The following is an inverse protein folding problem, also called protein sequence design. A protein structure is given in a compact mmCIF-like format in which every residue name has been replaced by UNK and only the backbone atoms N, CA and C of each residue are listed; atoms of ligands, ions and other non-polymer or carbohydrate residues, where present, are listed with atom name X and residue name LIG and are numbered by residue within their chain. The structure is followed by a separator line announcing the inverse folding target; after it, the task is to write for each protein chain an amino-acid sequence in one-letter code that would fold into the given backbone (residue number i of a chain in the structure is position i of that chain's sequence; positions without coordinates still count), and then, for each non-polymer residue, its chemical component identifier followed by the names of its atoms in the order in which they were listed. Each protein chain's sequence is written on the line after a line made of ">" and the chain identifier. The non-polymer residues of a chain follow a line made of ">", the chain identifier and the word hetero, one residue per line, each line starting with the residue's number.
data_IF_327355613738
#
_entry.id   IF_327355613738
#
_cell.length_a   1.000
_cell.length_b   1.000
_cell.length_c   1.000
_cell.angle_alpha   90.00
_cell.angle_beta   90.00
_cell.angle_gamma   90.00
#
_symmetry.space_group_name_H-M   'P 1'
#
loop_
_entity.id
_entity.type
_entity.pdbx_description
1 polymer ?
#
# COMPACT_ATOMS: atom_id res chain seq x y z
N UNK A 1 -51.96 -16.31 -26.89
CA UNK A 1 -50.58 -16.15 -25.73
C UNK A 1 -49.75 -16.59 -25.89
N UNK A 2 -48.62 -16.28 -26.15
CA UNK A 2 -47.33 -16.82 -25.72
C UNK A 2 -46.82 -16.81 -24.43
N UNK A 3 -46.90 -18.24 -23.88
CA UNK A 3 -46.19 -17.92 -22.78
C UNK A 3 -44.10 -18.60 -23.12
N UNK A 4 -43.69 -17.11 -22.91
CA UNK A 4 -42.41 -17.75 -22.64
C UNK A 4 -41.85 -18.07 -21.85
N UNK A 5 -41.41 -19.71 -22.18
CA UNK A 5 -41.22 -20.30 -21.04
C UNK A 5 -39.69 -20.11 -21.14
N UNK A 6 -39.42 -18.97 -19.61
CA UNK A 6 -37.91 -19.25 -18.99
C UNK A 6 -37.59 -20.11 -18.77
N UNK A 7 -35.97 -20.24 -19.26
CA UNK A 7 -35.14 -20.92 -19.13
C UNK A 7 -34.49 -21.67 -17.53
N UNK A 8 -34.39 -22.70 -16.93
CA UNK A 8 -34.25 -22.99 -16.10
C UNK A 8 -32.85 -22.26 -15.48
N UNK A 9 -31.95 -21.67 -16.56
CA UNK A 9 -30.84 -20.90 -16.14
C UNK A 9 -30.98 -19.54 -15.83
N UNK A 10 -32.30 -18.81 -16.68
CA UNK A 10 -32.77 -17.57 -16.09
C UNK A 10 -33.73 -17.60 -14.74
N UNK A 11 -34.11 -18.95 -14.29
CA UNK A 11 -34.38 -19.17 -12.64
C UNK A 11 -33.25 -18.93 -11.88
N UNK A 12 -32.53 -20.01 -12.08
CA UNK A 12 -31.25 -19.47 -11.30
C UNK A 12 -30.55 -18.38 -11.11
N UNK A 13 -30.22 -17.69 -12.18
CA UNK A 13 -29.48 -16.16 -11.97
C UNK A 13 -30.76 -15.35 -11.35
N UNK A 14 -31.89 -15.28 -11.79
CA UNK A 14 -33.05 -15.03 -10.87
C UNK A 14 -32.28 -14.90 -9.22
N UNK A 15 -32.58 -16.29 -8.68
CA UNK A 15 -32.82 -16.62 -7.69
C UNK A 15 -30.83 -16.14 -7.25
N UNK A 16 -29.82 -15.97 -7.79
CA UNK A 16 -28.90 -15.82 -7.63
C UNK A 16 -28.59 -14.06 -7.35
N UNK A 17 -29.37 -13.73 -8.16
CA UNK A 17 -29.25 -12.09 -7.76
C UNK A 17 -30.29 -11.41 -6.85
N UNK A 18 -31.50 -12.23 -6.73
CA UNK A 18 -32.30 -12.45 -5.44
C UNK A 18 -31.51 -12.62 -4.31
N UNK A 19 -30.76 -13.40 -3.91
CA UNK A 19 -29.93 -13.55 -3.00
C UNK A 19 -28.69 -12.56 -2.31
N UNK A 20 -27.84 -11.75 -3.19
CA UNK A 20 -27.75 -10.72 -3.50
C UNK A 20 -27.91 -9.27 -2.88
N UNK A 21 -29.15 -9.30 -2.88
CA UNK A 21 -29.93 -7.95 -3.01
C UNK A 21 -29.62 -7.16 -1.96
N UNK A 22 -29.46 -8.24 -0.32
CA UNK A 22 -29.33 -7.82 0.88
C UNK A 22 -27.85 -7.50 1.16
N UNK A 23 -26.71 -7.68 0.75
CA UNK A 23 -25.60 -7.67 0.40
C UNK A 23 -25.41 -6.62 -0.05
N UNK A 24 -26.04 -6.01 -1.52
CA UNK A 24 -25.96 -4.74 -2.22
C UNK A 24 -27.03 -3.33 -1.52
N UNK A 25 -27.65 -3.86 -0.57
CA UNK A 25 -28.27 -2.49 0.10
C UNK A 25 -27.37 -2.08 1.19
N UNK A 26 -26.74 -3.25 2.00
CA UNK A 26 -26.01 -2.96 2.83
C UNK A 26 -24.55 -2.05 2.48
N UNK A 27 -24.26 -2.53 1.63
CA UNK A 27 -22.77 -1.61 1.18
C UNK A 27 -23.57 -0.32 0.58
N UNK A 28 -24.68 -0.04 0.28
CA UNK A 28 -25.16 1.46 0.25
C UNK A 28 -25.84 1.72 0.91
N UNK A 29 -26.07 1.66 2.13
CA UNK A 29 -26.00 2.05 3.25
C UNK A 29 -24.37 2.60 3.64
N UNK A 30 -23.85 1.62 3.48
CA UNK A 30 -22.12 1.71 4.22
C UNK A 30 -21.87 2.97 3.05
N UNK A 31 -22.27 3.03 2.07
CA UNK A 31 -21.44 4.32 1.27
C UNK A 31 -21.81 5.56 1.49
N UNK A 32 -23.28 5.48 1.89
CA UNK A 32 -24.14 6.92 2.37
C UNK A 32 -23.87 6.85 3.72
N UNK A 33 -23.35 6.39 4.43
CA UNK A 33 -22.78 6.90 5.42
C UNK A 33 -21.49 7.01 5.43
N UNK A 34 -20.60 6.67 4.86
CA UNK A 34 -19.20 6.73 4.57
C UNK A 34 -18.90 8.50 4.08
N UNK A 35 -19.98 8.95 2.88
CA UNK A 35 -20.29 10.38 1.97
C UNK A 35 -20.26 10.84 3.24
N UNK A 36 -21.48 10.92 4.12
CA UNK A 36 -21.76 11.88 5.04
C UNK A 36 -20.94 12.18 5.91
N UNK A 37 -20.04 10.95 6.51
CA UNK A 37 -18.84 11.07 7.43
C UNK A 37 -17.87 11.90 6.81
N UNK A 38 -17.48 11.26 5.58
CA UNK A 38 -15.95 12.63 4.73
C UNK A 38 -16.82 13.50 4.19
N UNK A 39 -17.96 14.12 4.10
CA UNK A 39 -18.32 15.61 3.89
C UNK A 39 -17.81 16.45 4.66
N UNK A 40 -17.44 16.34 6.27
CA UNK A 40 -17.35 16.36 7.49
C UNK A 40 -16.40 17.73 7.69
N UNK A 41 -16.04 19.37 8.26
CA UNK A 41 -15.05 19.93 7.65
C UNK A 41 -14.31 19.21 8.77
N UNK A 42 -14.87 18.68 10.18
CA UNK A 42 -13.44 18.42 10.72
C UNK A 42 -12.76 16.95 10.12
N UNK A 43 -13.40 16.25 9.33
CA UNK A 43 -12.93 14.95 8.72
C UNK A 43 -11.64 15.57 6.99
N UNK A 44 -12.35 17.06 6.53
CA UNK A 44 -11.45 17.43 5.58
C UNK A 44 -10.18 18.14 6.39
N UNK A 45 -10.65 18.89 7.37
CA UNK A 45 -9.38 19.47 8.01
C UNK A 45 -8.15 18.69 8.36
N UNK A 46 -8.67 17.32 8.85
CA UNK A 46 -7.57 16.17 9.20
C UNK A 46 -7.24 15.57 8.09
N UNK A 47 -7.91 15.05 6.95
CA UNK A 47 -7.27 15.01 5.70
C UNK A 47 -6.22 16.39 5.00
N UNK A 48 -6.71 17.62 4.99
CA UNK A 48 -5.65 18.65 4.64
C UNK A 48 -4.04 18.47 5.69
N UNK A 49 -4.20 17.99 7.00
CA UNK A 49 -3.22 18.19 7.36
C UNK A 49 -2.21 16.96 7.58
N UNK A 50 -3.26 15.60 7.00
CA UNK A 50 -2.44 14.58 6.80
C UNK A 50 -1.54 14.56 5.39
N UNK A 51 -2.43 15.45 4.21
CA UNK A 51 -1.29 15.83 3.14
C UNK A 51 -0.05 16.95 3.26
N UNK A 52 -0.70 17.80 4.22
CA UNK A 52 0.52 18.94 4.73
C UNK A 52 2.10 17.77 5.24
N UNK A 53 1.66 17.01 6.16
CA UNK A 53 2.42 16.16 7.09
C UNK A 53 3.68 15.47 6.21
N UNK A 54 2.82 15.02 4.65
CA UNK A 54 3.32 13.58 3.53
C UNK A 54 4.40 14.96 3.08
N UNK A 55 3.98 16.59 2.96
CA UNK A 55 4.65 17.40 2.46
C UNK A 55 6.03 17.80 3.47
N UNK A 56 6.07 17.66 4.32
CA UNK A 56 6.79 17.56 5.26
C UNK A 56 7.24 18.53 6.49
N UNK A 57 6.40 19.61 6.62
CA UNK A 57 5.77 20.18 7.87
C UNK A 57 6.12 19.65 8.75
N UNK A 58 6.33 20.32 9.62
CA UNK A 58 6.94 19.75 11.13
C UNK A 58 5.76 20.76 12.59
N UNK A 59 5.65 19.91 13.41
CA UNK A 59 4.77 20.30 14.32
C UNK A 59 5.68 20.30 15.88
N UNK A 60 4.89 21.40 16.56
CA UNK A 60 5.70 21.74 18.07
C UNK A 60 4.84 20.64 19.03
N UNK A 61 5.21 19.93 19.69
CA UNK A 61 5.07 18.63 20.63
C UNK A 61 4.08 20.13 21.73
N UNK A 62 4.80 21.33 21.98
CA UNK A 62 3.88 22.34 22.98
C UNK A 62 2.47 22.93 22.65
N UNK A 63 2.01 22.56 21.46
CA UNK A 63 0.79 22.92 20.56
C UNK A 63 -0.17 21.97 21.04
N UNK A 64 -0.04 20.94 21.17
CA UNK A 64 -0.53 19.91 21.69
C UNK A 64 -0.86 19.35 22.61
N UNK A 65 -0.07 19.44 23.64
CA UNK A 65 -0.42 19.54 25.13
C UNK A 65 -1.21 20.05 25.86
N UNK A 66 -0.92 21.84 25.02
CA UNK A 66 -2.03 22.80 25.68
C UNK A 66 -3.18 22.50 25.23
N UNK A 67 -2.90 22.29 23.86
CA UNK A 67 -4.59 21.86 23.35
C UNK A 67 -5.64 21.06 24.00
N UNK A 68 -4.87 19.56 24.58
CA UNK A 68 -5.02 18.43 24.38
C UNK A 68 -5.31 17.92 26.00
N UNK A 69 -3.96 18.86 26.54
CA UNK A 69 -4.00 18.21 27.93
C UNK A 69 -2.90 17.73 28.31
N UNK A 70 -2.45 17.69 29.71
CA UNK A 70 -0.99 17.39 29.97
C UNK A 70 -1.11 15.66 30.23
N UNK A 71 -2.13 15.08 30.75
CA UNK A 71 -2.52 13.49 31.01
C UNK A 71 -1.87 12.54 29.37
N UNK A 72 -2.17 13.35 28.55
CA UNK A 72 -1.40 12.21 27.03
C UNK A 72 0.25 12.69 26.94
N UNK A 73 0.85 12.89 28.48
CA UNK A 73 2.42 12.87 28.04
C UNK A 73 2.87 12.07 28.29
N UNK A 74 2.29 10.50 28.86
CA UNK A 74 2.21 9.02 28.51
C UNK A 74 2.31 8.62 27.67
N UNK A 75 0.92 8.77 26.83
CA UNK A 75 0.80 8.78 25.40
C UNK A 75 1.94 8.97 24.04
N UNK A 76 2.84 10.47 24.35
CA UNK A 76 3.94 10.78 23.99
C UNK A 76 4.77 10.16 23.93
N UNK A 77 5.33 9.85 25.47
CA UNK A 77 6.43 9.00 25.59
C UNK A 77 6.38 7.50 24.80
N UNK A 78 5.14 6.98 24.67
CA UNK A 78 5.17 5.79 24.39
C UNK A 78 5.11 5.79 22.55
N UNK A 79 4.71 6.79 22.11
CA UNK A 79 4.86 7.63 20.46
C UNK A 79 6.31 7.21 20.32
N UNK A 80 7.07 8.20 21.31
CA UNK A 80 8.55 8.38 21.36
C UNK A 80 9.50 6.82 21.41
N UNK A 81 9.00 6.19 22.18
CA UNK A 81 9.23 4.58 22.55
C UNK A 81 9.44 4.07 21.32
N UNK A 82 8.38 4.15 20.66
CA UNK A 82 7.92 3.46 19.67
C UNK A 82 8.81 4.01 18.28
N UNK A 83 9.34 5.40 18.31
CA UNK A 83 10.25 6.03 17.39
C UNK A 83 8.82 7.09 16.31
N UNK A 84 7.71 6.74 16.55
CA UNK A 84 6.71 7.34 15.84
C UNK A 84 6.56 8.90 16.21
N UNK A 85 7.20 9.47 17.56
CA UNK A 85 7.16 10.44 17.43
C UNK A 85 8.23 11.55 18.20
N UNK A 86 9.31 11.66 17.52
CA UNK A 86 10.72 12.13 18.31
C UNK A 86 11.27 13.49 17.72
N UNK A 87 12.00 13.73 18.94
CA UNK A 87 12.76 15.24 18.53
C UNK A 87 13.46 14.94 17.13
N UNK A 88 13.41 15.63 16.44
CA UNK A 88 14.11 15.57 15.45
C UNK A 88 15.41 16.80 15.24
N UNK A 89 16.85 15.40 15.26
CA UNK A 89 17.65 15.81 15.49
C UNK A 89 18.91 16.14 14.87
N UNK A 90 18.54 15.23 13.58
CA UNK A 90 19.24 15.97 12.27
C UNK A 90 17.96 16.02 11.30
N UNK A 91 18.50 16.49 9.83
CA UNK A 91 17.68 16.59 9.01
C UNK A 91 17.03 15.55 8.56
N UNK A 92 15.87 15.24 8.29
CA UNK A 92 15.33 13.76 7.41
C UNK A 92 15.38 13.21 6.50
N UNK A 93 16.01 12.33 5.80
CA UNK A 93 15.96 12.28 4.62
C UNK A 93 14.45 11.83 3.50
N UNK A 94 13.29 12.11 4.77
CA UNK A 94 11.94 11.75 3.78
C UNK A 94 12.23 12.03 2.72
N UNK A 95 12.52 13.77 2.28
CA UNK A 95 12.36 14.13 1.02
C UNK A 95 13.28 13.77 -0.02
N UNK A 96 13.92 13.64 0.32
CA UNK A 96 15.14 12.56 -0.68
C UNK A 96 14.13 11.11 -1.03
N UNK A 97 13.99 10.46 -0.30
CA UNK A 97 13.58 9.63 0.02
C UNK A 97 11.76 9.20 -0.77
N UNK A 98 10.90 10.28 -0.41
CA UNK A 98 9.61 10.87 -0.94
C UNK A 98 9.65 11.05 -2.62
N UNK A 99 10.90 11.68 -3.24
CA UNK A 99 11.55 12.26 -4.50
C UNK A 99 11.61 10.64 -5.46
N UNK A 100 12.85 10.16 -4.87
CA UNK A 100 13.55 9.14 -5.41
C UNK A 100 12.49 7.91 -5.52
N UNK A 101 11.80 7.96 -4.67
CA UNK A 101 10.54 6.59 -4.94
C UNK A 101 9.35 7.01 -5.36
N UNK A 102 8.99 8.83 -5.88
CA UNK A 102 8.02 8.85 -6.36
C UNK A 102 6.59 8.44 -5.48
N UNK A 103 6.86 9.17 -4.22
CA UNK A 103 5.63 8.89 -3.26
C UNK A 103 4.66 9.52 -3.35
N UNK A 104 4.81 10.44 -3.80
CA UNK A 104 3.70 11.92 -4.51
C UNK A 104 3.46 11.85 -5.81
N UNK A 105 2.07 11.67 -6.06
CA UNK A 105 2.15 11.62 -7.51
C UNK A 105 0.43 12.90 -7.90
N UNK A 106 0.78 13.50 -8.31
CA UNK A 106 -0.18 14.63 -8.71
C UNK A 106 -0.91 14.08 -9.50
N UNK A 107 -2.44 14.58 -9.46
CA UNK A 107 -3.20 14.41 -10.56
C UNK A 107 -3.78 12.67 -11.07
N UNK A 108 -3.64 12.12 -9.54
CA UNK A 108 -4.22 10.79 -9.83
C UNK A 108 -5.47 10.87 -10.11
N UNK A 109 -5.99 9.74 -10.88
CA UNK A 109 -7.09 9.24 -11.23
C UNK A 109 -7.79 8.02 -10.69
N UNK A 110 -8.80 8.47 -9.77
CA UNK A 110 -9.00 7.09 -8.62
C UNK A 110 -10.24 6.33 -9.26
N UNK A 111 -11.00 6.92 -10.49
CA UNK A 111 -11.56 6.13 -11.28
C UNK A 111 -10.79 4.85 -11.98
N UNK A 112 -9.69 5.12 -12.99
CA UNK A 112 -8.82 4.40 -13.74
C UNK A 112 -7.42 4.77 -13.40
N UNK A 113 -7.02 4.07 -12.36
CA UNK A 113 -6.15 4.03 -11.54
C UNK A 113 -5.15 3.93 -12.73
N UNK A 114 -3.27 4.30 -12.72
CA UNK A 114 -2.40 3.81 -13.64
C UNK A 114 -1.56 3.75 -12.57
N UNK A 115 -1.81 3.90 -10.97
CA UNK A 115 -0.17 3.86 -10.43
C UNK A 115 -0.96 3.50 -8.81
N UNK A 116 0.29 2.80 -7.96
CA UNK A 116 -0.91 2.55 -6.61
C UNK A 116 -1.06 3.56 -5.90
N UNK A 117 -0.70 4.60 -6.05
CA UNK A 117 -0.84 6.02 -5.52
C UNK A 117 -2.57 6.65 -5.30
N UNK A 118 -3.13 5.65 -6.37
CA UNK A 118 -4.65 5.65 -5.86
C UNK A 118 -5.29 4.94 -4.79
N UNK A 119 -4.70 4.45 -3.85
CA UNK A 119 -5.26 4.09 -2.77
C UNK A 119 -5.08 5.25 -1.28
N UNK A 120 -4.25 6.53 -1.48
CA UNK A 120 -4.59 7.64 -0.72
C UNK A 120 -4.62 8.87 -1.44
N UNK A 121 -4.74 8.48 -2.74
CA UNK A 121 -5.59 9.87 -3.72
C UNK A 121 -4.42 10.32 -4.00
N UNK A 122 -3.20 9.54 -4.20
CA UNK A 122 -2.01 10.91 -4.56
C UNK A 122 -0.94 9.97 -4.03
N UNK A 123 -0.93 9.76 -3.00
CA UNK A 123 0.31 8.89 -1.59
C UNK A 123 0.25 7.53 -1.95
N UNK A 124 1.26 6.96 -2.38
CA UNK A 124 1.91 5.76 -2.69
C UNK A 124 2.97 5.25 -1.75
N UNK A 125 2.02 3.84 -0.85
CA UNK A 125 2.69 3.39 -0.09
C UNK A 125 3.79 3.12 0.53
N UNK A 126 4.88 3.86 1.32
CA UNK A 126 6.53 3.48 0.70
C UNK A 126 6.48 1.83 0.91
N UNK A 127 5.53 1.16 1.90
CA UNK A 127 6.44 -0.63 1.56
C UNK A 127 5.64 -0.60 0.61
N UNK A 128 4.58 -0.40 -0.40
CA UNK A 128 4.70 -1.04 -1.54
C UNK A 128 5.26 -0.41 -3.00
N UNK A 129 5.78 0.31 -2.75
CA UNK A 129 6.74 0.96 -3.52
C UNK A 129 7.86 0.33 -3.79
N UNK A 130 8.31 -0.24 -2.46
CA UNK A 130 10.06 -0.91 -2.29
C UNK A 130 9.08 -2.09 -3.25
N UNK A 131 7.95 -3.41 -3.08
CA UNK A 131 7.94 -4.11 -3.21
C UNK A 131 8.18 -4.04 -4.99
N UNK A 132 6.83 -3.18 -5.48
CA UNK A 132 7.03 -2.60 -6.52
C UNK A 132 8.33 -2.56 -7.46
N UNK A 133 9.26 -1.99 -6.91
CA UNK A 133 10.71 -1.72 -7.19
C UNK A 133 11.26 -3.16 -7.36
N UNK A 134 11.09 -3.95 -6.45
CA UNK A 134 11.75 -5.11 -6.13
C UNK A 134 11.30 -6.39 -7.26
N UNK A 135 9.62 -6.29 -7.72
CA UNK A 135 9.25 -7.46 -8.61
C UNK A 135 10.11 -6.82 -9.84
N UNK A 136 9.74 -6.00 -9.92
CA UNK A 136 10.02 -4.86 -11.77
C UNK A 136 10.86 -4.58 -11.83
N UNK A 137 12.09 -4.36 -10.75
CA UNK A 137 13.61 -3.72 -11.33
C UNK A 137 14.55 -4.18 -10.59
N UNK A 138 14.42 -5.16 -9.84
CA UNK A 138 15.37 -5.52 -8.86
C UNK A 138 15.53 -4.31 -7.45
N UNK A 139 16.28 -4.43 -6.82
CA UNK A 139 16.87 -4.11 -5.46
C UNK A 139 18.32 -2.81 -6.00
N UNK A 140 18.96 -2.85 -6.83
CA UNK A 140 19.82 -2.43 -7.21
C UNK A 140 19.61 -0.97 -7.76
N UNK A 141 18.55 -0.75 -8.57
CA UNK A 141 18.45 1.14 -8.67
C UNK A 141 18.12 1.67 -7.20
N UNK A 142 17.37 1.16 -6.30
CA UNK A 142 16.63 1.53 -5.08
C UNK A 142 18.37 1.38 -4.02
N UNK A 143 19.00 0.97 -4.09
CA UNK A 143 20.22 0.70 -2.94
C UNK A 143 20.18 1.71 -2.00
N UNK A 144 21.32 3.41 -3.13
CA UNK A 144 21.11 4.15 -2.00
C UNK A 144 20.15 4.74 -0.73
N UNK A 145 18.54 4.49 -1.43
CA UNK A 145 17.54 5.01 -0.64
C UNK A 145 16.97 4.01 0.28
N UNK A 146 17.65 2.56 0.27
CA UNK A 146 17.46 1.60 1.23
C UNK A 146 18.28 1.98 2.47
N UNK A 147 19.61 2.40 2.63
CA UNK A 147 20.52 3.05 2.89
C UNK A 147 20.04 3.85 3.93
N UNK A 148 19.14 4.75 3.29
CA UNK A 148 18.27 5.90 4.23
C UNK A 148 17.24 5.32 5.00
N UNK A 149 16.53 4.39 4.98
CA UNK A 149 15.64 3.49 5.43
C UNK A 149 16.17 3.27 7.27
N UNK A 150 15.50 2.75 8.13
CA UNK A 150 15.73 2.20 9.05
C UNK A 150 15.94 0.74 8.51
N UNK A 151 17.24 -0.31 9.37
CA UNK A 151 17.41 -1.65 9.25
C UNK A 151 18.37 -2.19 8.30
N UNK A 152 18.86 -3.35 8.54
CA UNK A 152 19.74 -3.98 7.53
C UNK A 152 18.49 -4.25 6.40
N UNK A 153 19.17 -4.38 5.21
CA UNK A 153 18.55 -5.20 3.79
C UNK A 153 19.39 -5.91 3.60
N UNK A 154 18.87 -7.21 2.86
CA UNK A 154 19.36 -8.50 2.87
C UNK A 154 18.79 -9.17 1.63
N UNK A 155 19.42 -9.44 0.37
CA UNK A 155 18.82 -10.23 -0.12
C UNK A 155 20.04 -11.93 -0.42
N UNK A 156 18.88 -12.64 0.14
CA UNK A 156 19.56 -13.96 -0.31
C UNK A 156 18.92 -15.07 -1.24
N UNK A 157 19.52 -15.20 -1.94
CA UNK A 157 19.30 -16.46 -3.44
C UNK A 157 19.73 -17.42 -2.52
N UNK A 158 18.71 -18.56 -2.13
CA UNK A 158 18.63 -19.88 -1.98
C UNK A 158 18.96 -20.86 -3.39
N UNK A 159 20.20 -21.14 -3.31
CA UNK A 159 20.79 -22.23 -4.44
C UNK A 159 19.49 -23.24 -4.61
N UNK A 160 18.30 -23.71 -5.64
CA UNK A 160 17.52 -24.27 -5.86
C UNK A 160 17.91 -26.05 -4.64
N UNK A 161 17.26 -26.88 -4.56
CA UNK A 161 17.42 -27.60 -4.26
C UNK A 161 17.68 -29.10 -4.92
N UNK A 162 18.90 -28.53 -5.97
CA UNK A 162 19.02 -29.73 -7.32
C UNK A 162 19.87 -30.73 -6.12
N UNK A 163 19.13 -31.77 -5.84
CA UNK A 163 20.64 -33.13 -6.27
C UNK A 163 20.59 -33.43 -7.63
N UNK A 164 22.02 -32.45 -7.59
CA UNK A 164 22.67 -32.79 -8.83
C UNK A 164 24.00 -31.96 -8.61
N UNK A 165 24.89 -32.42 -8.74
CA UNK A 165 26.18 -30.98 -8.63
C UNK A 165 26.70 -31.27 -10.43
N UNK A 166 26.50 -30.55 -10.91
CA UNK A 166 27.49 -29.71 -11.95
C UNK A 166 27.33 -28.36 -12.28
N UNK A 167 28.78 -27.55 -12.42
CA UNK A 167 29.42 -27.24 -13.28
C UNK A 167 29.26 -25.65 -13.60
N UNK A 168 30.07 -24.58 -12.64
CA UNK A 168 30.74 -23.86 -13.28
C UNK A 168 30.24 -22.85 -14.37
N UNK A 169 30.22 -21.48 -13.65
CA UNK A 169 30.58 -20.33 -14.56
C UNK A 169 29.41 -19.92 -15.59
N UNK A 170 28.38 -19.09 -15.62
CA UNK A 170 28.37 -17.96 -16.78
C UNK A 170 27.98 -16.66 -15.77
N UNK A 171 28.89 -15.54 -16.03
CA UNK A 171 28.89 -14.46 -15.10
C UNK A 171 27.65 -13.39 -16.55
N UNK A 172 26.82 -12.76 -16.33
CA UNK A 172 25.32 -12.14 -16.84
C UNK A 172 24.14 -12.81 -17.12
N UNK A 173 23.10 -13.08 -15.91
CA UNK A 173 21.97 -13.12 -16.51
C UNK A 173 21.00 -12.39 -15.68
N UNK A 174 20.08 -12.11 -16.18
CA UNK A 174 18.87 -10.50 -16.33
C UNK A 174 18.44 -10.54 -15.07
N UNK A 175 18.63 -9.43 -14.35
CA UNK A 175 18.29 -8.92 -12.78
C UNK A 175 16.38 -8.86 -13.06
N UNK A 176 16.01 -9.36 -14.04
CA UNK A 176 14.44 -9.75 -14.04
C UNK A 176 13.64 -11.16 -13.04
N UNK A 177 13.42 -10.91 -11.81
CA UNK A 177 12.77 -11.90 -10.59
C UNK A 177 11.87 -12.31 -11.74
N UNK A 178 11.18 -11.43 -12.89
CA UNK A 178 9.75 -12.30 -13.33
C UNK A 178 10.72 -12.92 -14.72
N UNK A 179 10.94 -14.34 -14.57
CA UNK A 179 10.44 -15.13 -15.60
C UNK A 179 10.62 -16.89 -15.42
N UNK A 180 9.83 -17.38 -15.11
CA UNK A 180 10.31 -18.83 -15.02
C UNK A 180 10.41 -19.53 -16.37
N UNK A 181 11.34 -20.19 -16.66
CA UNK A 181 11.77 -20.85 -18.11
C UNK A 181 10.43 -21.81 -18.55
N UNK A 182 9.47 -21.63 -17.51
CA UNK A 182 8.08 -22.35 -18.14
C UNK A 182 6.91 -21.34 -18.67
N UNK A 183 7.27 -20.10 -18.76
CA UNK A 183 5.99 -19.27 -18.75
C UNK A 183 4.87 -19.05 -18.29
N UNK A 184 5.28 -19.80 -16.42
CA UNK A 184 4.25 -19.00 -15.93
C UNK A 184 4.41 -18.18 -15.17
N UNK A 185 3.48 -16.90 -14.53
CA UNK A 185 3.76 -16.05 -13.86
C UNK A 185 4.00 -16.41 -12.22
N UNK A 186 5.48 -15.44 -12.24
CA UNK A 186 6.01 -15.57 -10.77
C UNK A 186 5.17 -15.56 -9.57
N UNK A 187 5.18 -16.42 -8.79
CA UNK A 187 4.49 -16.13 -7.27
C UNK A 187 5.35 -15.29 -6.73
N UNK A 188 4.84 -14.63 -5.87
CA UNK A 188 5.45 -13.94 -4.79
C UNK A 188 4.71 -13.60 -3.88
N UNK A 189 5.68 -14.15 -2.30
CA UNK A 189 5.09 -13.96 -1.01
C UNK A 189 5.84 -12.94 -0.16
N UNK A 190 4.50 -11.96 -0.29
CA UNK A 190 4.91 -10.58 0.40
C UNK A 190 4.64 -11.08 1.91
N UNK A 191 5.55 -10.98 3.03
CA UNK A 191 5.27 -10.53 4.34
C UNK A 191 5.13 -9.70 5.10
N UNK A 192 4.22 -9.06 6.12
CA UNK A 192 4.56 -7.77 7.01
C UNK A 192 5.05 -8.48 8.01
N UNK A 193 5.71 -8.09 8.70
CA UNK A 193 5.91 -8.06 10.45
C UNK A 193 5.57 -6.99 11.03
N UNK A 194 4.37 -6.49 11.92
CA UNK A 194 4.30 -5.52 12.62
C UNK A 194 2.68 -5.11 11.81
N UNK A 195 1.92 -5.08 11.31
CA UNK A 195 0.69 -5.36 10.63
C UNK A 195 0.96 -4.64 9.18
N UNK A 196 -0.64 -5.00 8.66
CA UNK A 196 -0.92 -4.34 6.80
C UNK A 196 -1.77 -3.93 7.01
N UNK A 197 -1.91 -2.63 6.14
CA UNK A 197 -3.27 -2.09 5.79
C UNK A 197 -4.33 -2.30 5.29
N UNK A 198 -5.65 -2.68 4.92
CA UNK A 198 -6.33 -2.68 3.58
C UNK A 198 -6.07 -1.38 2.27
N UNK A 199 -5.64 -0.60 2.69
CA UNK A 199 -4.77 -0.22 1.42
C UNK A 199 -3.69 -0.48 0.87
N UNK A 200 -2.99 -1.14 1.95
CA UNK A 200 -1.69 -1.96 0.92
C UNK A 200 -2.10 -3.15 0.46
N UNK A 201 -2.85 -3.85 0.92
CA UNK A 201 -3.40 -5.22 0.41
C UNK A 201 -4.15 -4.68 -0.92
N UNK A 202 -5.00 -3.80 -0.87
CA UNK A 202 -5.71 -3.37 -1.99
C UNK A 202 -4.57 -2.88 -3.22
N UNK A 203 -3.84 -1.94 -2.65
CA UNK A 203 -2.09 -1.42 -3.78
C UNK A 203 -1.62 -3.06 -4.30
N UNK A 204 -1.24 -4.22 -3.30
CA UNK A 204 -1.08 -5.27 -3.94
C UNK A 204 -1.75 -6.05 -5.03
N UNK A 205 -2.87 -5.93 -4.68
CA UNK A 205 -4.22 -6.53 -5.80
C UNK A 205 -4.07 -5.81 -6.43
N UNK A 206 -3.69 -4.42 -6.90
CA UNK A 206 -3.49 -3.80 -8.37
C UNK A 206 -2.36 -4.07 -8.86
N UNK A 207 -1.30 -4.53 -8.33
CA UNK A 207 0.28 -4.66 -8.74
C UNK A 207 0.29 -6.41 -9.62
N UNK A 208 -0.94 -6.75 -8.60
CA UNK A 208 -1.17 -8.70 -9.22
C UNK A 208 -2.23 -8.60 -10.31
N UNK A 209 -2.65 -7.43 -11.05
CA UNK A 209 -3.63 -7.45 -11.66
C UNK A 209 -3.20 -6.93 -13.00
N UNK A 210 -2.14 -6.45 -13.31
CA UNK A 210 -0.87 -5.83 -14.20
C UNK A 210 -0.41 -7.02 -14.82
#
# INVERSE_FOLDING_TARGET
>A
MNIQTQSVSELKDFVKKLNSLPEMSRHIDLAKHLSTFTSKPSFLGQLDMEHTIIEGESYDMRELLHSYGFEHIATLNNLEKAGLFKKQETKSNWLTIKRTLQLVVEDTDTANPNDIAYVFSGYAPLSIRLVQHAIRSGWRPVEEVLKMLPGPHLETKRGGFSNSPSFDTLSGVSTSIAKVPDGRRALVLVVFVGGVTFAEISALRFLSAQ
#
